data_IF_584374947477
#
_entry.id   IF_584374947477
#
_cell.length_a   1.000
_cell.length_b   1.000
_cell.length_c   1.000
_cell.angle_alpha   90.00
_cell.angle_beta   90.00
_cell.angle_gamma   90.00
#
_symmetry.space_group_name_H-M   'P 1'
#
loop_
_entity.id
_entity.type
_entity.pdbx_description
1 polymer ?
#
# COMPACT_ATOMS: atom_id res chain seq x y z
N UNK A 1 12.51 11.29 -19.03
CA UNK A 1 11.39 12.04 -18.00
C UNK A 1 10.70 12.46 -18.20
N UNK A 2 9.90 12.09 -17.14
CA UNK A 2 8.55 12.15 -17.30
C UNK A 2 7.78 13.46 -18.03
N UNK A 3 7.38 13.89 -18.95
CA UNK A 3 7.18 14.95 -19.49
C UNK A 3 6.46 15.81 -18.43
N UNK A 4 6.38 17.18 -18.78
CA UNK A 4 5.60 18.02 -17.57
C UNK A 4 4.69 17.79 -17.71
N UNK A 5 3.53 17.81 -18.89
CA UNK A 5 2.59 17.02 -19.22
C UNK A 5 1.49 16.20 -18.27
N UNK A 6 2.52 14.79 -18.29
CA UNK A 6 2.14 14.29 -17.80
C UNK A 6 2.04 14.06 -16.21
N UNK A 7 2.78 15.14 -15.83
CA UNK A 7 3.11 15.50 -14.08
C UNK A 7 2.15 15.82 -13.53
N UNK A 8 1.56 16.91 -14.73
CA UNK A 8 0.03 17.85 -14.83
C UNK A 8 -1.35 16.25 -14.41
N UNK A 9 -1.34 15.65 -15.73
CA UNK A 9 -2.23 15.17 -15.61
C UNK A 9 -2.26 13.61 -14.36
N UNK A 10 -0.96 13.37 -13.81
CA UNK A 10 -0.75 12.66 -12.32
C UNK A 10 -1.87 13.45 -11.33
N UNK A 11 -1.38 14.95 -11.03
CA UNK A 11 -1.56 15.38 -10.03
C UNK A 11 -3.49 15.95 -10.57
N UNK A 12 -3.88 16.18 -11.48
CA UNK A 12 -5.20 16.03 -12.09
C UNK A 12 -5.93 14.72 -11.34
N UNK A 13 -5.16 13.68 -11.46
CA UNK A 13 -5.98 12.03 -11.11
C UNK A 13 -5.74 12.22 -9.52
N UNK A 14 -4.92 12.26 -9.48
CA UNK A 14 -4.97 12.79 -7.52
C UNK A 14 -5.66 13.90 -6.70
N UNK A 15 -5.75 14.63 -7.46
CA UNK A 15 -6.32 15.86 -6.97
C UNK A 15 -8.06 15.30 -7.12
N UNK A 16 -8.72 15.25 -8.27
CA UNK A 16 -9.76 14.86 -7.99
C UNK A 16 -10.70 13.51 -7.18
N UNK A 17 -9.08 11.98 -7.31
CA UNK A 17 -9.95 11.10 -6.56
C UNK A 17 -9.91 11.27 -5.00
N UNK A 18 -8.89 12.10 -4.82
CA UNK A 18 -9.36 13.02 -3.36
C UNK A 18 -9.97 13.67 -2.83
N UNK A 19 -10.30 14.48 -3.84
CA UNK A 19 -11.36 15.74 -3.85
C UNK A 19 -13.15 14.53 -3.53
N UNK A 20 -13.06 13.41 -4.86
CA UNK A 20 -14.26 12.75 -4.30
C UNK A 20 -14.09 12.04 -3.04
N UNK A 21 -13.14 11.31 -2.77
CA UNK A 21 -12.92 10.71 -1.35
C UNK A 21 -13.15 11.99 -0.17
N UNK A 22 -12.55 12.83 -0.02
CA UNK A 22 -12.15 13.97 1.20
C UNK A 22 -13.81 14.32 1.57
N UNK A 23 -14.60 14.70 0.35
CA UNK A 23 -15.79 15.62 0.85
C UNK A 23 -17.18 14.61 0.13
N UNK A 24 -17.46 13.87 -0.54
CA UNK A 24 -17.95 13.10 -1.03
C UNK A 24 -18.37 11.91 -0.30
N UNK A 25 -17.11 11.24 -0.75
CA UNK A 25 -16.77 10.28 -0.05
C UNK A 25 -17.22 9.96 1.87
N UNK A 26 -16.42 10.93 2.12
CA UNK A 26 -16.77 11.37 3.79
C UNK A 26 -18.00 11.51 4.59
N UNK A 27 -18.51 12.38 3.44
CA UNK A 27 -20.11 12.72 3.79
C UNK A 27 -20.75 11.07 4.58
N UNK A 28 -20.84 9.91 3.47
CA UNK A 28 -21.74 8.65 3.46
C UNK A 28 -20.52 7.88 4.47
N UNK A 29 -19.12 8.06 5.22
CA UNK A 29 -18.84 6.73 5.50
C UNK A 29 -18.24 7.51 6.82
N UNK A 30 -18.52 8.60 7.39
CA UNK A 30 -17.60 9.19 8.71
C UNK A 30 -18.31 8.30 9.55
N UNK A 31 -17.43 7.83 10.55
CA UNK A 31 -17.84 7.49 11.96
C UNK A 31 -19.08 8.38 12.76
N UNK A 32 -19.89 8.15 13.25
CA UNK A 32 -20.65 9.15 14.21
C UNK A 32 -19.43 9.98 14.98
N UNK A 33 -18.60 8.92 15.69
CA UNK A 33 -17.71 9.96 16.39
C UNK A 33 -16.24 10.54 15.77
N UNK A 34 -15.89 11.49 15.36
CA UNK A 34 -14.63 12.23 14.54
C UNK A 34 -13.71 11.69 14.71
N UNK A 35 -13.24 11.02 15.88
CA UNK A 35 -11.86 10.38 16.22
C UNK A 35 -11.93 8.75 16.12
N UNK A 36 -13.43 8.29 15.59
CA UNK A 36 -13.06 6.95 15.79
C UNK A 36 -12.11 6.66 14.04
N UNK A 37 -11.74 5.55 14.34
CA UNK A 37 -11.54 4.69 13.18
C UNK A 37 -11.99 3.99 11.94
N UNK A 38 -11.58 4.22 10.66
CA UNK A 38 -12.33 3.35 9.79
C UNK A 38 -11.79 2.28 9.75
N UNK A 39 -13.06 0.89 9.71
CA UNK A 39 -13.09 -0.45 10.04
C UNK A 39 -13.88 -0.76 9.03
N UNK A 40 -13.81 -1.92 8.53
CA UNK A 40 -14.80 -2.47 7.60
C UNK A 40 -15.80 -3.61 8.43
N UNK A 41 -15.13 -4.60 9.02
CA UNK A 41 -15.14 -5.96 9.32
C UNK A 41 -16.06 -5.03 10.84
N UNK A 42 -15.26 -3.94 11.54
CA UNK A 42 -15.83 -3.76 13.12
C UNK A 42 -16.90 -2.48 12.39
N UNK A 43 -17.32 -1.86 11.54
CA UNK A 43 -18.11 -0.76 11.68
C UNK A 43 -19.50 -1.76 11.43
N UNK A 44 -20.66 -1.13 11.90
CA UNK A 44 -22.01 -2.25 11.94
C UNK A 44 -22.98 -1.70 10.69
N UNK A 45 -21.55 -0.94 9.76
CA UNK A 45 -22.01 -0.24 8.20
C UNK A 45 -20.78 -0.67 7.40
N UNK A 46 -20.48 -1.90 6.93
CA UNK A 46 -19.67 -2.59 6.57
C UNK A 46 -19.62 -2.32 4.62
N UNK A 47 -20.96 -2.90 4.45
CA UNK A 47 -22.02 -2.63 3.04
C UNK A 47 -21.53 -1.52 2.91
N UNK A 48 -21.85 -0.01 3.32
CA UNK A 48 -22.25 1.15 3.09
C UNK A 48 -20.86 1.38 2.72
N UNK A 49 -19.49 1.67 3.43
CA UNK A 49 -17.79 1.70 3.18
C UNK A 49 -17.72 0.70 1.72
N UNK A 50 -18.10 -0.26 1.57
CA UNK A 50 -17.97 -0.93 0.59
C UNK A 50 -18.40 -0.15 -0.92
N UNK A 51 -19.40 -0.20 -0.97
CA UNK A 51 -20.30 0.66 -1.69
C UNK A 51 -19.75 1.90 -2.02
N UNK A 52 -19.72 2.88 -1.04
CA UNK A 52 -19.17 4.32 -1.08
C UNK A 52 -17.57 3.99 -1.74
N UNK A 53 -16.69 3.08 -1.23
CA UNK A 53 -15.44 3.40 -1.84
C UNK A 53 -15.68 2.60 -3.36
N UNK A 54 -16.18 1.49 -3.60
CA UNK A 54 -16.54 1.09 -5.39
C UNK A 54 -16.66 1.55 -6.23
N UNK A 55 -17.72 2.20 -5.84
CA UNK A 55 -18.86 3.61 -6.48
C UNK A 55 -17.80 5.39 -7.42
N UNK A 56 -17.15 5.42 -5.60
CA UNK A 56 -16.47 6.88 -5.59
C UNK A 56 -14.85 6.38 -6.71
N UNK A 57 -14.73 5.03 -6.48
CA UNK A 57 -13.16 4.68 -7.04
C UNK A 57 -13.45 4.37 -8.52
N UNK A 58 -14.74 3.92 -8.65
CA UNK A 58 -14.66 3.55 -9.93
C UNK A 58 -15.20 4.99 -10.92
N UNK A 59 -15.00 6.25 -10.60
CA UNK A 59 -16.05 6.94 -11.27
C UNK A 59 -14.58 8.18 -11.44
N UNK A 60 -13.52 7.87 -10.26
CA UNK A 60 -12.54 8.35 -10.34
C UNK A 60 -11.42 7.33 -11.47
N UNK A 61 -11.40 6.12 -11.26
CA UNK A 61 -10.43 5.39 -12.61
C UNK A 61 -11.28 6.33 -13.51
N UNK A 62 -12.71 5.94 -13.93
CA UNK A 62 -13.03 6.31 -15.62
C UNK A 62 -12.56 7.62 -15.72
N UNK A 63 -12.60 8.71 -14.71
CA UNK A 63 -11.53 9.99 -14.53
C UNK A 63 -10.31 9.96 -15.11
N UNK A 64 -9.87 8.86 -14.26
CA UNK A 64 -8.55 8.57 -14.73
C UNK A 64 -7.43 8.44 -16.14
N UNK A 65 -8.55 7.38 -16.31
CA UNK A 65 -8.45 6.79 -17.53
C UNK A 65 -8.79 7.94 -18.90
N UNK A 66 -9.63 8.59 -18.68
CA UNK A 66 -10.10 9.64 -19.89
C UNK A 66 -9.17 10.83 -19.81
N UNK A 67 -8.32 11.67 -18.33
CA UNK A 67 -7.75 12.27 -18.06
C UNK A 67 -6.03 11.65 -18.92
N UNK A 68 -6.05 10.56 -18.64
CA UNK A 68 -4.64 9.93 -18.76
C UNK A 68 -4.31 9.73 -20.33
N UNK A 69 -5.36 9.44 -21.07
CA UNK A 69 -5.33 9.61 -22.43
C UNK A 69 -3.34 9.99 -23.38
N UNK A 70 -2.93 9.17 -23.78
CA UNK A 70 -2.44 8.04 -24.33
C UNK A 70 -2.74 6.62 -22.48
N UNK A 71 -1.97 7.44 -21.86
CA UNK A 71 -1.79 6.68 -20.38
C UNK A 71 -2.64 6.54 -19.26
N UNK A 72 -3.83 5.75 -19.98
CA UNK A 72 -4.95 5.54 -19.09
C UNK A 72 -4.95 4.69 -18.17
N UNK A 73 -4.52 3.48 -18.30
CA UNK A 73 -4.41 2.50 -17.95
C UNK A 73 -3.29 2.69 -16.73
N UNK A 74 -2.26 3.30 -16.77
CA UNK A 74 -1.29 3.66 -15.92
C UNK A 74 -1.60 4.94 -14.55
N UNK A 75 -2.79 5.80 -15.13
CA UNK A 75 -3.46 6.85 -14.73
C UNK A 75 -4.24 6.58 -14.12
N UNK A 76 -5.40 5.46 -14.71
CA UNK A 76 -6.34 5.24 -14.09
C UNK A 76 -6.24 4.45 -12.70
N UNK A 77 -5.12 3.60 -13.27
CA UNK A 77 -5.11 2.69 -11.33
C UNK A 77 -5.04 3.41 -9.97
N UNK A 78 -3.71 5.03 -10.20
CA UNK A 78 -4.05 5.44 -9.21
C UNK A 78 -5.20 6.37 -8.41
N UNK A 79 -6.47 6.06 -8.92
CA UNK A 79 -7.42 6.78 -8.56
C UNK A 79 -7.91 6.47 -6.92
N UNK A 80 -8.32 5.08 -6.99
CA UNK A 80 -8.50 4.27 -5.72
C UNK A 80 -7.14 4.59 -4.54
N UNK A 81 -6.01 4.11 -4.74
CA UNK A 81 -5.30 4.54 -3.75
C UNK A 81 -5.58 5.73 -3.15
N UNK A 82 -5.38 6.91 -4.24
CA UNK A 82 -5.29 8.16 -3.50
C UNK A 82 -6.29 8.32 -3.37
N UNK A 83 -8.02 8.21 -3.13
CA UNK A 83 -8.62 8.32 -2.26
C UNK A 83 -8.75 7.68 -1.20
N UNK A 84 -8.07 6.36 -1.29
CA UNK A 84 -8.12 5.36 0.18
C UNK A 84 -7.02 6.21 0.92
N UNK A 85 -6.18 6.98 0.61
CA UNK A 85 -4.98 7.99 1.09
C UNK A 85 -5.57 8.58 1.57
N UNK A 86 -6.24 9.71 1.08
CA UNK A 86 -7.34 10.77 1.93
C UNK A 86 -7.87 10.19 3.15
N UNK A 87 -8.72 9.28 3.14
CA UNK A 87 -9.54 8.45 3.84
C UNK A 87 -8.86 8.09 5.02
N UNK A 88 -7.57 7.52 5.10
CA UNK A 88 -6.67 7.32 5.84
C UNK A 88 -5.95 8.26 6.44
N UNK A 89 -5.44 9.90 5.68
CA UNK A 89 -5.23 10.74 6.68
C UNK A 89 -6.57 11.54 7.23
N UNK A 90 -7.25 11.02 7.04
CA UNK A 90 -9.15 11.24 7.65
C UNK A 90 -9.51 10.93 8.93
N UNK A 91 -8.90 9.05 9.16
CA UNK A 91 -9.50 7.93 9.71
C UNK A 91 -9.01 8.18 10.85
N UNK A 92 -9.68 8.25 12.32
CA UNK A 92 -8.66 8.16 13.63
C UNK A 92 -7.65 7.06 13.76
N UNK A 93 -7.17 7.06 14.91
CA UNK A 93 -5.75 6.32 15.01
C UNK A 93 -6.21 4.98 15.95
N UNK A 94 -5.75 3.54 16.05
CA UNK A 94 -5.75 2.53 16.75
C UNK A 94 -6.04 2.64 18.15
N UNK A 95 -5.66 3.96 18.60
CA UNK A 95 -5.19 3.93 20.47
C UNK A 95 -7.20 3.60 20.77
N UNK A 96 -7.86 4.16 19.88
CA UNK A 96 -9.32 3.97 20.73
C UNK A 96 -9.90 2.32 20.20
N UNK A 97 -9.52 1.99 19.07
CA UNK A 97 -10.27 0.76 19.16
C UNK A 97 -9.14 -0.27 19.80
N UNK A 98 -8.13 -0.17 20.66
CA UNK A 98 -7.36 -0.70 21.73
C UNK A 98 -7.88 -1.08 23.16
N UNK A 99 -8.01 0.50 23.02
CA UNK A 99 -9.23 0.71 24.58
C UNK A 99 -10.45 0.14 24.49
N UNK A 100 -11.45 0.13 22.97
CA UNK A 100 -12.23 -0.55 23.27
C UNK A 100 -12.45 -2.38 23.36
N UNK A 101 -10.99 -2.81 22.74
CA UNK A 101 -10.89 -4.36 22.99
C UNK A 101 -10.05 -4.35 24.13
N UNK A 102 -10.16 -3.94 25.82
CA UNK A 102 -9.31 -4.60 27.02
C UNK A 102 -9.01 -5.60 26.98
N UNK A 103 -10.09 -6.46 26.61
CA UNK A 103 -9.54 -8.22 27.02
C UNK A 103 -8.70 -9.05 26.35
N UNK A 104 -8.07 -10.08 26.37
CA UNK A 104 -6.91 -10.93 25.69
C UNK A 104 -7.32 -11.13 24.82
N UNK A 105 -8.66 -12.11 25.07
CA UNK A 105 -9.26 -12.46 23.88
C UNK A 105 -9.97 -11.69 22.78
N UNK A 106 -10.15 -11.12 23.48
CA UNK A 106 -10.87 -9.79 22.66
C UNK A 106 -10.00 -9.16 21.72
N UNK A 107 -8.78 -8.92 21.90
CA UNK A 107 -7.70 -8.41 20.94
C UNK A 107 -7.25 -8.82 20.21
N UNK A 108 -7.13 -10.31 20.27
CA UNK A 108 -7.01 -11.56 18.86
C UNK A 108 -7.23 -11.75 18.28
N UNK A 109 -9.06 -11.64 18.39
CA UNK A 109 -9.72 -11.45 17.91
C UNK A 109 -10.34 -10.30 17.00
N UNK A 110 -10.16 -8.88 17.45
CA UNK A 110 -9.88 -8.15 16.84
C UNK A 110 -8.62 -8.08 15.90
N UNK A 111 -7.51 -8.34 16.34
CA UNK A 111 -6.54 -8.29 14.68
C UNK A 111 -6.23 -8.85 13.70
N UNK A 112 -7.35 -10.49 14.43
CA UNK A 112 -7.54 -11.09 13.11
C UNK A 112 -8.44 -10.70 12.24
N UNK A 113 -9.63 -9.32 13.06
CA UNK A 113 -10.49 -8.95 11.91
C UNK A 113 -9.82 -7.68 11.31
N UNK A 114 -8.83 -7.13 11.71
CA UNK A 114 -7.71 -6.05 10.88
C UNK A 114 -7.04 -7.12 9.64
N UNK A 115 -6.91 -8.13 9.57
CA UNK A 115 -6.85 -9.14 8.43
C UNK A 115 -7.74 -8.71 7.86
N UNK A 116 -8.90 -9.27 7.83
CA UNK A 116 -10.35 -9.24 7.40
C UNK A 116 -10.47 -7.78 6.44
N UNK A 117 -10.10 -6.93 7.21
CA UNK A 117 -10.03 -5.59 6.54
C UNK A 117 -9.51 -4.96 5.31
N UNK A 118 -8.07 -5.53 5.96
CA UNK A 118 -6.82 -5.72 4.55
C UNK A 118 -7.04 -5.69 3.54
N UNK A 119 -7.58 -7.34 3.46
CA UNK A 119 -7.98 -8.16 2.46
C UNK A 119 -9.40 -7.51 1.60
N UNK A 120 -10.42 -6.97 1.96
CA UNK A 120 -11.15 -5.79 1.78
C UNK A 120 -10.75 -4.68 1.17
N UNK A 121 -9.91 -4.21 1.67
CA UNK A 121 -9.58 -2.76 0.93
C UNK A 121 -8.88 -3.36 0.10
N UNK A 122 -7.91 -4.26 -0.50
CA UNK A 122 -7.17 -4.81 -1.21
C UNK A 122 -7.94 -4.98 -2.36
N UNK A 123 -8.92 -6.08 -2.19
CA UNK A 123 -9.86 -6.57 -2.99
C UNK A 123 -10.52 -4.93 -3.89
N UNK A 124 -10.40 -4.51 -3.21
CA UNK A 124 -11.74 -2.90 -3.81
C UNK A 124 -10.09 -2.24 -4.72
N UNK A 125 -8.75 -2.39 -4.11
CA UNK A 125 -7.78 -1.52 -5.07
C UNK A 125 -7.45 -2.57 -6.81
N UNK A 126 -7.96 -4.04 -6.01
CA UNK A 126 -7.16 -4.69 -7.47
C UNK A 126 -8.53 -4.48 -8.74
N UNK A 127 -9.77 -4.50 -7.69
CA UNK A 127 -11.14 -4.23 -8.32
C UNK A 127 -11.11 -2.92 -9.60
N UNK A 128 -10.27 -2.18 -8.61
CA UNK A 128 -10.16 -0.60 -9.41
C UNK A 128 -8.95 -0.37 -11.04
N UNK A 129 -7.87 -1.58 -10.24
CA UNK A 129 -6.76 -1.70 -11.67
C UNK A 129 -7.26 -2.28 -12.50
N UNK A 130 -8.26 -3.08 -12.00
CA UNK A 130 -8.54 -4.25 -13.44
C UNK A 130 -9.63 -3.03 -14.01
N UNK A 131 -10.53 -2.11 -13.54
CA UNK A 131 -11.75 -1.25 -14.14
C UNK A 131 -10.74 -0.45 -15.18
N UNK A 132 -9.79 0.39 -14.54
CA UNK A 132 -8.75 1.16 -15.14
C UNK A 132 -8.08 0.54 -16.69
N UNK A 133 -7.74 -0.94 -16.28
CA UNK A 133 -7.13 -1.86 -17.73
C UNK A 133 -8.47 -1.97 -18.34
N UNK A 134 -9.69 -2.54 -18.11
CA UNK A 134 -10.86 -2.85 -19.27
C UNK A 134 -10.74 -1.42 -20.11
N UNK A 135 -11.21 -0.52 -19.29
CA UNK A 135 -11.90 0.97 -19.80
C UNK A 135 -10.80 1.19 -20.85
N UNK A 136 -9.31 0.95 -20.35
CA UNK A 136 -8.43 1.83 -21.23
C UNK A 136 -8.24 1.08 -22.57
N UNK A 137 -8.21 -0.26 -22.34
CA UNK A 137 -8.55 -0.96 -23.91
C UNK A 137 -9.92 -0.56 -24.63
N UNK A 138 -10.93 -0.68 -23.67
CA UNK A 138 -12.13 -0.11 -24.85
C UNK A 138 -12.13 1.32 -25.34
N UNK A 139 -11.71 1.90 -24.71
CA UNK A 139 -11.12 3.54 -24.79
C UNK A 139 -9.91 3.47 -26.15
N UNK A 140 -9.38 2.16 -26.48
CA UNK A 140 -8.18 2.34 -27.62
C UNK A 140 -6.83 3.45 -27.39
N UNK A 141 -7.03 3.37 -26.00
CA UNK A 141 -5.86 4.26 -25.54
C UNK A 141 -4.59 3.09 -24.97
N UNK A 142 -4.89 2.20 -25.33
CA UNK A 142 -3.51 1.15 -24.80
C UNK A 142 -2.46 1.25 -26.11
N UNK A 143 -2.21 2.02 -26.72
CA UNK A 143 -1.43 2.60 -27.88
C UNK A 143 -0.74 3.94 -27.43
N UNK A 144 0.82 3.05 -26.61
CA UNK A 144 1.37 4.50 -26.82
C UNK A 144 2.26 4.41 -27.73
N UNK A 145 2.45 5.24 -28.52
CA UNK A 145 3.19 5.52 -29.69
C UNK A 145 4.56 5.51 -29.07
N UNK A 146 5.33 4.27 -29.81
CA UNK A 146 6.31 3.78 -29.47
C UNK A 146 7.87 4.63 -29.06
N UNK A 147 7.86 5.92 -29.41
CA UNK A 147 8.64 6.62 -29.28
C UNK A 147 8.53 7.90 -28.05
N UNK A 148 7.35 7.65 -27.12
CA UNK A 148 7.81 8.95 -25.97
C UNK A 148 7.49 8.74 -24.98
N UNK A 149 6.61 7.31 -24.19
CA UNK A 149 7.20 6.46 -23.09
C UNK A 149 8.07 5.34 -23.24
N UNK A 150 9.17 4.84 -22.20
CA UNK A 150 9.36 3.80 -22.25
C UNK A 150 8.02 2.99 -21.37
N UNK A 151 7.34 1.86 -22.17
CA UNK A 151 6.38 1.12 -21.58
C UNK A 151 7.62 0.27 -20.97
N UNK A 152 6.97 -0.37 -19.90
CA UNK A 152 7.72 -1.38 -18.97
C UNK A 152 7.44 -2.50 -20.57
N UNK A 153 7.90 -2.40 -21.55
CA UNK A 153 8.22 -3.11 -22.34
C UNK A 153 9.17 -4.58 -21.00
N UNK A 154 9.18 -5.75 -21.17
CA UNK A 154 9.46 -6.95 -21.11
C UNK A 154 11.34 -6.58 -21.83
N UNK A 155 12.20 -5.60 -21.27
CA UNK A 155 13.24 -5.03 -21.78
C UNK A 155 14.41 -6.63 -21.94
N UNK A 156 13.76 -7.68 -21.79
CA UNK A 156 14.15 -9.39 -21.68
C UNK A 156 13.87 -9.87 -22.82
N UNK A 157 13.89 -9.49 -23.84
CA UNK A 157 14.01 -10.16 -25.17
C UNK A 157 15.38 -9.88 -26.26
N UNK A 158 16.26 -10.44 -25.87
CA UNK A 158 17.50 -10.58 -26.75
C UNK A 158 19.39 -10.31 -25.90
N UNK A 159 19.02 -10.55 -25.27
CA UNK A 159 20.63 -10.35 -25.01
C UNK A 159 20.62 -12.14 -24.26
N UNK A 160 20.65 -13.14 -25.64
CA UNK A 160 20.90 -14.44 -25.50
C UNK A 160 22.74 -14.61 -24.86
N UNK A 161 23.03 -14.09 -23.86
CA UNK A 161 24.42 -14.20 -22.92
C UNK A 161 24.11 -15.72 -23.30
N UNK A 162 24.85 -16.98 -24.47
CA UNK A 162 25.05 -18.00 -23.88
C UNK A 162 25.65 -18.39 -22.53
N UNK A 163 25.17 -18.08 -21.51
CA UNK A 163 25.87 -18.80 -20.28
C UNK A 163 25.42 -20.23 -20.13
N UNK A 164 26.72 -21.23 -20.12
CA UNK A 164 26.54 -22.30 -20.65
C UNK A 164 26.87 -23.13 -19.03
N UNK A 165 25.97 -22.07 -17.90
CA UNK A 165 26.21 -22.56 -16.80
C UNK A 165 24.97 -23.45 -16.27
N UNK A 166 24.84 -24.40 -16.10
CA UNK A 166 23.50 -25.24 -15.48
C UNK A 166 23.55 -25.00 -13.80
N UNK A 167 23.35 -23.85 -13.73
CA UNK A 167 22.83 -23.49 -12.09
C UNK A 167 20.84 -23.68 -12.09
N UNK A 168 20.53 -24.67 -11.57
CA UNK A 168 19.14 -25.03 -10.69
C UNK A 168 18.39 -23.90 -10.72
N UNK A 169 19.23 -22.65 -10.73
CA UNK A 169 18.74 -21.26 -9.79
C UNK A 169 18.36 -20.41 -11.32
N UNK A 170 18.60 -20.71 -12.22
CA UNK A 170 18.48 -19.81 -13.35
C UNK A 170 17.48 -20.52 -14.13
N UNK A 171 17.16 -21.83 -13.39
CA UNK A 171 15.85 -22.24 -14.43
C UNK A 171 14.40 -22.19 -13.95
N UNK A 172 14.30 -22.38 -12.27
CA UNK A 172 14.06 -21.75 -11.35
C UNK A 172 13.23 -20.06 -11.38
N UNK A 173 14.20 -19.43 -11.88
CA UNK A 173 14.16 -17.76 -11.76
C UNK A 173 13.27 -18.20 -13.58
N UNK A 174 13.26 -18.97 -14.43
CA UNK A 174 12.38 -18.61 -15.93
C UNK A 174 10.92 -18.34 -15.61
N UNK A 175 10.55 -19.13 -14.45
CA UNK A 175 9.11 -19.41 -13.95
C UNK A 175 9.18 -17.82 -13.48
N UNK A 176 8.05 -16.82 -14.25
CA UNK A 176 7.79 -15.94 -13.98
C UNK A 176 7.03 -15.23 -12.59
N UNK A 177 6.43 -16.70 -12.10
CA UNK A 177 5.57 -16.79 -10.96
C UNK A 177 6.31 -16.54 -9.81
N UNK A 178 7.66 -17.80 -10.10
CA UNK A 178 8.80 -17.35 -8.97
C UNK A 178 9.62 -16.07 -8.67
N UNK A 179 9.74 -15.46 -10.14
CA UNK A 179 10.00 -13.91 -9.53
C UNK A 179 9.26 -13.24 -9.46
N UNK A 180 8.00 -12.65 -9.28
CA UNK A 180 7.03 -12.64 -9.08
C UNK A 180 6.88 -12.73 -7.24
N UNK A 181 6.79 -13.76 -6.81
CA UNK A 181 7.05 -13.88 -5.53
C UNK A 181 8.17 -13.61 -4.82
N UNK A 182 9.57 -13.64 -5.50
CA UNK A 182 10.53 -13.57 -4.97
C UNK A 182 10.33 -11.90 -4.50
N UNK A 183 10.05 -11.09 -5.74
CA UNK A 183 10.28 -9.40 -5.89
C UNK A 183 8.77 -9.11 -4.63
N UNK A 184 7.82 -9.63 -4.49
CA UNK A 184 6.99 -9.28 -3.02
C UNK A 184 7.69 -9.62 -1.83
N UNK A 185 8.70 -10.85 -1.49
CA UNK A 185 9.15 -10.76 -0.55
C UNK A 185 10.20 -10.12 -0.35
N UNK A 186 10.67 -9.70 -1.50
CA UNK A 186 11.98 -8.53 -1.26
C UNK A 186 11.33 -7.13 -1.18
N UNK A 187 10.24 -7.13 -1.71
CA UNK A 187 9.80 -5.32 -1.23
C UNK A 187 9.04 -5.72 -0.15
N UNK A 188 8.24 -6.90 0.50
CA UNK A 188 7.54 -7.17 1.52
C UNK A 188 8.33 -6.84 2.68
N UNK A 189 9.93 -7.64 2.68
CA UNK A 189 10.90 -7.15 3.63
C UNK A 189 11.25 -6.02 4.06
N UNK A 190 12.05 -4.63 3.06
CA UNK A 190 12.18 -3.80 2.74
C UNK A 190 10.90 -2.73 3.75
N UNK A 191 10.04 -3.06 3.14
CA UNK A 191 8.94 -2.55 3.78
C UNK A 191 8.38 -2.06 4.91
N UNK A 192 8.70 -3.76 5.15
CA UNK A 192 8.70 -4.29 6.98
C UNK A 192 9.91 -3.47 7.93
N UNK A 193 10.49 -3.44 7.45
CA UNK A 193 12.47 -2.80 7.95
C UNK A 193 12.00 -1.13 8.22
N UNK A 194 11.82 -0.72 6.93
CA UNK A 194 11.52 0.92 7.22
C UNK A 194 9.81 1.34 7.78
N UNK A 195 9.03 0.86 7.23
CA UNK A 195 7.94 0.94 8.51
C UNK A 195 8.00 0.54 10.08
N UNK A 196 9.04 -0.12 10.34
CA UNK A 196 9.16 -0.47 11.66
C UNK A 196 10.20 0.35 12.21
N UNK A 197 11.00 0.93 11.26
CA UNK A 197 11.88 2.15 11.95
C UNK A 197 11.52 3.87 11.56
N UNK A 198 10.83 4.16 10.72
CA UNK A 198 9.96 5.16 10.26
C UNK A 198 8.74 5.39 11.43
N UNK A 199 8.22 4.49 11.68
CA UNK A 199 7.12 4.81 12.55
C UNK A 199 7.15 4.44 13.97
N UNK A 200 8.65 4.51 14.83
CA UNK A 200 8.94 4.94 16.13
C UNK A 200 8.19 5.44 16.54
N UNK A 201 7.58 5.85 17.57
CA UNK A 201 7.11 6.92 18.41
C UNK A 201 8.06 6.84 19.46
N UNK A 202 8.33 8.20 20.19
CA UNK A 202 8.40 8.17 21.57
C UNK A 202 8.49 7.37 22.47
N UNK A 203 9.80 6.95 22.83
CA UNK A 203 9.83 5.59 23.87
C UNK A 203 9.37 6.71 24.78
N UNK A 204 8.81 6.13 25.84
CA UNK A 204 8.78 5.92 27.15
C UNK A 204 9.41 4.76 28.02
N UNK A 205 9.64 5.33 28.18
CA UNK A 205 10.49 4.64 30.05
C UNK A 205 9.67 4.52 30.95
N UNK A 206 8.88 3.21 31.11
CA UNK A 206 8.12 3.05 32.67
C UNK A 206 9.10 2.83 33.76
N UNK A 207 9.18 3.68 34.61
CA UNK A 207 10.26 4.28 35.72
C UNK A 207 10.81 2.95 36.37
N UNK A 208 9.66 1.92 36.59
CA UNK A 208 9.59 0.73 37.38
C UNK A 208 10.04 -0.61 36.50
N UNK A 209 9.92 -0.39 35.53
CA UNK A 209 10.27 -2.11 35.16
C UNK A 209 11.31 -2.04 34.02
N UNK A 210 12.10 -2.65 33.64
CA UNK A 210 13.54 -2.75 32.66
C UNK A 210 13.24 -3.47 31.87
N UNK A 211 12.18 -4.13 30.94
CA UNK A 211 12.08 -5.24 30.89
C UNK A 211 11.29 -4.84 29.47
N UNK A 212 10.46 -3.77 29.70
CA UNK A 212 9.96 -3.06 28.74
C UNK A 212 9.85 -2.22 28.04
N UNK A 213 10.36 -1.91 27.13
CA UNK A 213 10.33 -0.55 26.43
C UNK A 213 8.66 -0.43 25.47
N UNK A 214 7.64 0.49 26.23
CA UNK A 214 6.38 0.87 25.53
C UNK A 214 6.90 2.19 24.96
N UNK A 215 6.06 2.03 23.67
CA UNK A 215 6.12 3.25 22.84
C UNK A 215 4.68 3.83 22.48
N UNK A 216 4.29 5.34 22.51
CA UNK A 216 2.98 5.61 21.94
C UNK A 216 2.36 5.41 21.15
N UNK A 217 1.00 5.14 20.39
CA UNK A 217 0.67 4.79 19.28
C UNK A 217 1.00 6.19 18.33
N UNK A 218 1.84 5.72 16.98
CA UNK A 218 2.36 7.00 16.11
C UNK A 218 1.09 7.65 15.59
N UNK A 219 1.89 9.11 15.83
CA UNK A 219 0.78 10.03 15.05
C UNK A 219 0.42 9.62 13.35
N UNK A 220 -0.79 10.10 13.06
CA UNK A 220 -1.29 9.88 11.91
C UNK A 220 -0.58 10.45 10.58
N UNK A 221 0.52 11.75 11.09
CA UNK A 221 1.27 12.20 10.17
C UNK A 221 2.58 11.30 9.85
N UNK A 222 3.05 10.69 10.81
CA UNK A 222 4.60 9.53 11.13
C UNK A 222 3.88 8.44 10.51
N UNK A 223 2.21 7.38 10.99
CA UNK A 223 2.43 6.61 9.60
C UNK A 223 2.20 6.80 8.22
N UNK A 224 1.33 8.01 7.86
CA UNK A 224 1.67 8.43 6.59
C UNK A 224 3.08 8.25 5.92
N UNK A 225 3.66 9.00 6.37
CA UNK A 225 5.16 9.22 6.05
C UNK A 225 5.70 7.77 6.49
N UNK A 226 5.91 6.91 7.30
CA UNK A 226 6.72 5.74 6.98
C UNK A 226 6.06 4.84 6.37
N UNK A 227 4.59 4.50 6.49
CA UNK A 227 4.09 3.84 5.21
C UNK A 227 4.66 4.47 3.97
N UNK A 228 4.16 5.74 3.46
CA UNK A 228 4.36 6.41 2.27
C UNK A 228 6.16 6.06 1.90
N UNK A 229 7.14 6.73 3.15
CA UNK A 229 8.22 6.64 2.59
C UNK A 229 8.88 4.77 1.99
N UNK A 230 8.37 3.98 2.94
CA UNK A 230 8.55 2.49 3.45
C UNK A 230 8.35 2.29 2.06
N UNK A 231 7.25 1.91 1.39
CA UNK A 231 6.31 1.23 0.22
C UNK A 231 6.97 2.07 -0.79
N UNK A 232 7.36 3.35 -1.19
CA UNK A 232 8.11 4.25 -2.07
C UNK A 232 9.23 3.13 -2.23
N UNK A 233 10.22 2.86 -1.26
CA UNK A 233 11.61 2.42 -1.56
C UNK A 233 11.41 1.04 -1.37
N UNK A 234 10.57 0.72 -0.90
CA UNK A 234 10.84 -1.06 -1.16
C UNK A 234 9.86 -1.27 -2.78
N UNK A 235 9.36 -0.67 -3.43
CA UNK A 235 8.61 -0.60 -4.47
C UNK A 235 9.80 -0.39 -5.58
N UNK A 236 10.28 0.31 -5.12
CA UNK A 236 11.71 0.88 -5.98
C UNK A 236 13.23 -0.20 -5.97
N UNK A 237 13.37 -0.36 -4.78
CA UNK A 237 14.75 -1.48 -4.42
C UNK A 237 13.57 -3.25 -5.19
N UNK A 238 12.33 -2.91 -4.95
CA UNK A 238 12.01 -5.13 -5.52
C UNK A 238 11.98 -4.86 -7.16
N UNK A 239 11.57 -3.40 -7.79
CA UNK A 239 12.15 -3.54 -9.22
C UNK A 239 13.26 -3.40 -9.31
N UNK A 240 14.31 -2.85 -9.06
CA UNK A 240 15.71 -2.53 -9.36
C UNK A 240 16.23 -4.07 -9.09
N UNK A 241 15.89 -4.78 -8.27
CA UNK A 241 16.96 -5.90 -7.79
C UNK A 241 15.98 -7.32 -8.14
N UNK A 242 15.09 -7.20 -8.65
CA UNK A 242 14.15 -8.58 -9.29
C UNK A 242 13.27 -8.15 -10.68
N UNK A 243 13.23 -7.12 -11.26
CA UNK A 243 12.85 -6.82 -12.61
C UNK A 243 10.80 -7.04 -12.18
N UNK A 244 10.72 -7.42 -11.50
CA UNK A 244 9.27 -7.57 -11.23
C UNK A 244 8.52 -6.57 -11.96
N UNK A 245 7.31 -7.37 -12.55
CA UNK A 245 6.30 -6.17 -13.05
C UNK A 245 5.29 -5.86 -11.75
N UNK A 246 4.32 -4.70 -12.13
CA UNK A 246 4.00 -4.46 -10.96
C UNK A 246 2.91 -4.23 -10.42
N UNK A 247 2.30 -5.52 -11.02
CA UNK A 247 0.56 -6.04 -10.55
C UNK A 247 1.09 -6.89 -9.37
N UNK A 248 1.98 -8.00 -9.31
CA UNK A 248 2.54 -8.30 -8.15
C UNK A 248 3.36 -7.61 -6.77
N UNK A 249 4.17 -6.56 -7.71
CA UNK A 249 3.71 -5.33 -6.19
C UNK A 249 2.99 -5.22 -5.52
N UNK A 250 1.51 -4.93 -6.12
CA UNK A 250 0.94 -4.64 -5.62
C UNK A 250 0.01 -4.88 -4.34
N UNK A 251 0.53 -6.30 -4.19
CA UNK A 251 0.16 -6.81 -2.89
C UNK A 251 0.91 -6.79 -2.30
N UNK A 252 2.19 -6.19 -2.03
CA UNK A 252 3.05 -6.10 -0.98
C UNK A 252 2.44 -4.86 0.28
N UNK A 253 1.33 -4.41 0.11
CA UNK A 253 1.28 -3.30 1.10
C UNK A 253 0.32 -4.37 2.36
N UNK A 254 -0.68 -5.62 1.30
CA UNK A 254 -1.59 -6.42 2.36
C UNK A 254 -0.76 -7.75 2.44
N UNK A 255 0.13 -8.16 1.60
CA UNK A 255 1.52 -8.90 3.21
C UNK A 255 1.86 -8.64 3.83
N UNK A 256 2.47 -7.35 3.80
CA UNK A 256 2.73 -6.19 5.39
C UNK A 256 1.53 -6.23 6.40
N UNK A 257 0.30 -5.79 5.99
CA UNK A 257 -0.53 -5.46 6.99
C UNK A 257 -0.79 -7.03 7.40
N UNK A 258 -1.11 -7.92 6.58
CA UNK A 258 -1.43 -9.18 7.25
C UNK A 258 0.17 -9.58 8.11
N UNK A 259 0.92 -9.78 8.04
CA UNK A 259 2.10 -10.47 8.79
C UNK A 259 2.07 -9.22 10.17
N UNK A 260 1.87 -8.08 10.03
CA UNK A 260 1.75 -7.27 10.95
C UNK A 260 0.69 -7.38 12.17
N UNK A 261 -0.51 -7.89 11.69
CA UNK A 261 -1.66 -8.85 12.67
C UNK A 261 -1.51 -9.52 13.15
N UNK A 262 -0.90 -10.75 12.18
CA UNK A 262 -0.31 -12.03 12.99
C UNK A 262 0.24 -11.78 13.81
N UNK A 263 1.50 -10.41 13.79
CA UNK A 263 2.39 -10.28 14.96
C UNK A 263 1.74 -9.61 16.29
N UNK A 264 0.71 -8.93 15.96
CA UNK A 264 0.04 -7.99 16.72
C UNK A 264 -0.77 -8.90 17.75
N UNK A 265 -1.26 -10.29 17.38
CA UNK A 265 -2.50 -11.22 17.59
C UNK A 265 -1.21 -12.20 18.26
N UNK A 266 -0.47 -11.94 18.17
CA UNK A 266 0.58 -13.20 19.41
C UNK A 266 0.25 -12.94 20.78
N UNK A 267 0.09 -14.21 21.53
CA UNK A 267 -0.23 -13.89 23.41
C UNK A 267 0.86 -13.13 24.08
N UNK A 268 1.90 -13.32 23.77
CA UNK A 268 3.19 -12.53 24.60
C UNK A 268 3.06 -10.96 24.31
N UNK A 269 2.40 -10.54 23.13
CA UNK A 269 2.24 -9.48 22.54
C UNK A 269 0.96 -8.81 23.75
N UNK A 270 -0.19 -9.29 23.67
CA UNK A 270 -1.39 -9.35 24.15
C UNK A 270 -1.58 -9.54 25.71
N UNK A 271 -0.65 -10.36 26.52
CA UNK A 271 -0.24 -10.67 27.36
C UNK A 271 0.75 -8.91 28.23
N UNK A 272 1.54 -8.05 27.30
CA UNK A 272 2.20 -7.31 27.33
C UNK A 272 1.32 -5.97 27.42
N UNK A 273 0.64 -6.35 26.84
CA UNK A 273 -0.52 -4.92 26.87
C UNK A 273 -1.71 -4.76 27.69
N UNK A 274 -1.76 -6.33 28.25
CA UNK A 274 -2.89 -6.39 29.95
C UNK A 274 -2.51 -5.74 31.02
N UNK A 275 -1.35 -5.50 31.41
CA UNK A 275 -0.72 -5.18 31.97
C UNK A 275 -0.17 -3.59 32.15
N UNK A 276 0.32 -3.02 31.12
CA UNK A 276 -0.14 -1.84 30.57
C UNK A 276 -0.97 -0.81 29.98
N UNK A 277 -1.55 0.12 30.80
CA UNK A 277 -2.94 0.84 30.33
C UNK A 277 -2.59 1.23 28.28
N UNK A 278 -4.30 0.88 27.90
CA UNK A 278 -3.98 0.94 26.21
C UNK A 278 -3.52 1.56 25.52
N UNK A 279 -3.07 3.04 26.49
CA UNK A 279 -2.29 3.54 25.38
C UNK A 279 -0.66 3.45 24.98
N UNK A 280 -0.10 2.32 25.25
CA UNK A 280 1.51 1.70 25.11
C UNK A 280 1.29 0.84 24.81
N UNK A 281 2.11 0.50 23.59
CA UNK A 281 2.18 -1.08 22.75
C UNK A 281 3.62 -1.01 23.23
N UNK A 282 3.87 -2.34 23.22
CA UNK A 282 5.55 -2.71 22.93
C UNK A 282 6.04 -1.80 21.86
N UNK A 283 7.21 -1.67 21.41
CA UNK A 283 7.98 -1.10 20.39
C UNK A 283 8.23 -2.04 19.63
N UNK A 284 7.95 -3.14 19.42
CA UNK A 284 8.24 -4.24 18.74
C UNK A 284 6.95 -4.62 17.86
N UNK A 285 6.35 -3.93 17.90
CA UNK A 285 4.80 -3.95 17.47
C UNK A 285 3.92 -3.06 16.90
N UNK A 286 4.83 -1.85 17.30
CA UNK A 286 4.39 -0.59 16.92
C UNK A 286 3.29 -0.05 15.29
N UNK A 287 4.44 -1.46 14.81
CA UNK A 287 3.83 -1.30 13.04
C UNK A 287 2.60 -1.74 12.88
N UNK A 288 1.68 -2.68 13.97
CA UNK A 288 0.81 -3.75 14.16
C UNK A 288 0.00 -2.18 14.77
N UNK A 289 -0.33 -1.08 15.10
CA UNK A 289 -1.27 -0.13 15.13
C UNK A 289 -1.12 0.96 14.06
N UNK A 290 -0.94 0.34 12.82
CA UNK A 290 -1.19 1.27 11.46
C UNK A 290 -2.78 0.26 11.28
N UNK A 291 -3.45 1.54 10.38
CA UNK A 291 -4.62 0.67 10.29
C UNK A 291 -4.41 0.25 9.02
N UNK A 292 -5.69 -0.72 8.60
CA UNK A 292 -5.62 -1.58 7.13
C UNK A 292 -5.80 -0.45 6.08
N UNK A 293 -6.82 0.32 6.25
CA UNK A 293 -6.90 1.71 5.12
C UNK A 293 -5.25 2.39 5.10
N UNK A 294 -4.77 2.41 5.83
CA UNK A 294 -3.06 3.34 5.73
C UNK A 294 -2.25 2.22 5.46
N UNK A 295 -1.99 1.30 5.67
CA UNK A 295 -1.25 0.60 4.70
C UNK A 295 -2.28 0.44 3.44
N UNK A 296 -2.56 -0.11 3.15
CA UNK A 296 -3.68 -0.04 1.67
C UNK A 296 -3.15 0.96 0.77
N UNK A 297 -4.13 1.98 1.19
CA UNK A 297 -4.48 2.97 0.52
C UNK A 297 -3.10 3.45 0.12
N UNK A 298 -2.32 4.60 1.29
CA UNK A 298 -0.86 5.12 1.25
C UNK A 298 0.03 3.97 0.40
N UNK A 299 0.42 2.51 0.76
CA UNK A 299 1.23 1.92 0.41
C UNK A 299 1.17 1.45 -0.85
N UNK A 300 -0.23 1.23 -1.39
CA UNK A 300 -0.69 0.86 -2.91
C UNK A 300 0.14 2.22 -3.46
N UNK A 301 -0.29 3.31 -3.27
CA UNK A 301 0.02 4.06 -4.00
C UNK A 301 1.62 4.70 -3.90
N UNK A 302 2.26 4.13 -2.62
CA UNK A 302 3.48 4.73 -2.60
C UNK A 302 3.92 3.58 -3.51
N UNK A 303 4.24 2.15 -3.08
CA UNK A 303 4.28 1.01 -4.72
C UNK A 303 4.23 1.54 -5.84
N UNK A 304 3.41 2.30 -6.10
CA UNK A 304 3.29 2.38 -7.51
C UNK A 304 3.89 3.71 -7.95
N UNK A 305 4.26 5.17 -7.13
CA UNK A 305 5.01 5.46 -7.39
C UNK A 305 6.72 5.48 -7.74
N UNK A 306 7.11 4.60 -6.18
CA UNK A 306 8.48 4.03 -6.42
C UNK A 306 8.94 2.97 -7.49
N UNK A 307 7.47 1.86 -8.18
CA UNK A 307 7.76 1.51 -9.47
C UNK A 307 7.81 2.28 -10.50
N UNK A 308 7.40 3.25 -11.12
CA UNK A 308 7.76 3.95 -12.05
C UNK A 308 8.72 4.95 -11.70
N UNK A 309 9.27 5.64 -10.77
CA UNK A 309 10.78 6.03 -10.18
C UNK A 309 11.43 4.85 -10.65
N UNK A 310 11.73 3.79 -10.80
CA UNK A 310 12.48 3.02 -10.69
C UNK A 310 12.78 2.63 -12.05
N UNK A 311 11.73 2.59 -13.08
CA UNK A 311 11.20 2.29 -14.56
C UNK A 311 11.88 3.82 -14.75
N UNK A 312 12.11 4.86 -14.65
CA UNK A 312 12.63 6.09 -15.00
C UNK A 312 14.13 6.06 -14.45
N UNK A 313 15.03 5.46 -13.66
CA UNK A 313 16.18 5.67 -13.74
C UNK A 313 16.58 4.34 -14.95
N UNK A 314 16.10 3.15 -14.67
CA UNK A 314 16.10 2.17 -15.99
C UNK A 314 16.80 2.44 -17.19
N UNK A 315 15.99 3.75 -17.58
CA UNK A 315 15.38 3.76 -18.82
C UNK A 315 16.74 4.95 -19.34
N UNK A 316 16.94 5.89 -18.08
CA UNK A 316 17.84 6.86 -17.61
C UNK A 316 19.41 6.11 -18.04
N UNK A 317 19.68 4.99 -17.49
CA UNK A 317 20.78 4.12 -17.48
C UNK A 317 21.11 3.87 -18.54
N UNK A 318 19.84 3.50 -19.59
CA UNK A 318 20.17 2.35 -21.10
C UNK A 318 20.56 4.06 -22.03
N UNK A 319 20.05 4.61 -21.69
CA UNK A 319 20.10 6.36 -23.17
C UNK A 319 21.87 6.14 -22.73
N UNK A 320 21.95 6.54 -21.63
CA UNK A 320 23.73 6.95 -21.83
C UNK A 320 24.81 5.85 -22.02
N UNK A 321 23.98 4.70 -22.02
CA UNK A 321 25.18 3.44 -22.54
C UNK A 321 25.27 3.43 -24.48
N UNK A 322 24.38 4.12 -25.14
CA UNK A 322 24.17 4.44 -26.43
C UNK A 322 25.04 5.61 -26.67
#
# INVERSE_FOLDING_TARGET
>A
MISGITKIKILIVLGVSGFLFAWVGWSWVRPTDAQDSLTVVMSGHALRVVLAVLILGLIGTAIGVWVGKPYGRQLGMLAIPAGLTVWAIQAGNMERLLMRHSEAGARVGFFYGLIGDSIIWFAVVVLGATAAWLAADKLGTTRPERGNMPAPETAGKDISTKSKGNSLANKLMENAWVRGISGLIVGGMVAIMLVKILGQARQVRLSEQPVVEASMVPTIGQIIFAVGVGFFLAGLAAHQLTEIPLPHLLAAPLLVSVVAYIYGAQDWIIESLNGGGAAFVPVSVTFATILPVQYIGVGTLAVILGYYYSVGISAHRAARRK
#
